data_IF_847133639266
#
_entry.id   IF_847133639266
#
_cell.length_a   1.000
_cell.length_b   1.000
_cell.length_c   1.000
_cell.angle_alpha   90.00
_cell.angle_beta   90.00
_cell.angle_gamma   90.00
#
_symmetry.space_group_name_H-M   'P 1'
#
loop_
_entity.id
_entity.type
_entity.pdbx_description
1 polymer ?
#
# COMPACT_ATOMS: atom_id res chain seq x y z
N UNK A 1 -0.47 18.82 66.10
CA UNK A 1 -1.71 17.83 65.60
C UNK A 1 -1.98 18.88 64.04
N UNK A 2 -1.58 21.01 64.32
CA UNK A 2 -2.22 21.64 62.63
C UNK A 2 -0.79 21.08 61.55
N UNK A 3 0.29 21.20 62.20
CA UNK A 3 1.74 20.84 61.32
C UNK A 3 1.25 19.86 60.61
N UNK A 4 1.14 18.40 61.26
CA UNK A 4 0.62 17.31 60.23
C UNK A 4 -0.35 17.55 59.39
N UNK A 5 -1.87 18.41 59.95
CA UNK A 5 -2.59 18.41 58.49
C UNK A 5 -2.43 19.10 57.30
N UNK A 6 -1.69 20.14 57.66
CA UNK A 6 -0.92 21.05 56.31
C UNK A 6 -0.25 20.07 55.42
N UNK A 7 0.87 18.87 56.40
CA UNK A 7 1.61 18.50 55.75
C UNK A 7 0.81 17.69 54.84
N UNK A 8 0.18 16.74 55.13
CA UNK A 8 -1.24 15.90 54.69
C UNK A 8 -1.89 16.58 53.44
N UNK A 9 -2.35 17.60 54.19
CA UNK A 9 -2.68 18.91 53.08
C UNK A 9 -2.35 18.92 51.32
N UNK A 10 -1.35 19.00 52.13
CA UNK A 10 0.08 19.42 50.23
C UNK A 10 -0.01 18.54 50.13
N UNK A 11 0.27 17.03 50.19
CA UNK A 11 0.54 16.14 49.64
C UNK A 11 -0.88 15.39 48.70
N UNK A 12 -2.08 15.91 49.49
CA UNK A 12 -2.97 15.44 49.03
C UNK A 12 -3.51 16.21 47.54
N UNK A 13 -2.97 17.59 47.59
CA UNK A 13 -2.68 18.92 46.72
C UNK A 13 -1.91 18.39 46.00
N UNK A 14 -0.57 17.84 45.91
CA UNK A 14 0.31 17.34 44.94
C UNK A 14 -0.10 16.18 43.85
N UNK A 15 -0.84 14.94 44.70
CA UNK A 15 -1.24 13.96 44.33
C UNK A 15 -2.34 14.38 42.93
N UNK A 16 -3.54 15.18 43.42
CA UNK A 16 -4.17 15.62 42.91
C UNK A 16 -4.22 16.11 41.43
N UNK A 17 -2.98 17.23 41.54
CA UNK A 17 -1.89 18.51 40.48
C UNK A 17 -1.34 16.96 39.98
N UNK A 18 -1.24 16.56 40.08
CA UNK A 18 0.07 15.51 38.85
C UNK A 18 -1.66 14.49 38.18
N UNK A 19 -1.92 14.26 38.89
CA UNK A 19 -3.88 13.33 38.24
C UNK A 19 -4.07 13.94 37.48
N UNK A 20 -4.27 15.46 37.68
CA UNK A 20 -5.35 16.42 36.31
C UNK A 20 -3.97 16.03 35.58
N UNK A 21 -2.76 16.85 35.91
CA UNK A 21 -1.94 16.97 34.67
C UNK A 21 -1.63 15.78 33.89
N UNK A 22 -1.03 14.72 34.22
CA UNK A 22 -1.31 13.20 33.66
C UNK A 22 -2.68 13.00 32.57
N UNK A 23 -3.79 13.34 32.98
CA UNK A 23 -5.03 13.08 32.21
C UNK A 23 -5.26 14.50 31.09
N UNK A 24 -4.88 15.57 31.87
CA UNK A 24 -4.55 16.36 30.65
C UNK A 24 -4.19 16.30 29.48
N UNK A 25 -2.24 15.13 29.63
CA UNK A 25 -1.36 14.94 28.30
C UNK A 25 -2.30 13.53 27.79
N UNK A 26 -2.81 12.25 28.56
CA UNK A 26 -3.35 11.65 27.71
C UNK A 26 -4.40 12.38 27.05
N UNK A 27 -5.69 13.02 27.44
CA UNK A 27 -6.24 14.01 26.46
C UNK A 27 -5.91 14.69 24.93
N UNK A 28 -5.04 15.58 25.71
CA UNK A 28 -4.37 16.38 24.87
C UNK A 28 -3.05 14.86 23.03
N UNK A 29 -2.56 13.87 24.27
CA UNK A 29 -2.19 13.08 23.46
C UNK A 29 -3.22 12.77 22.23
N UNK A 30 -4.33 12.13 23.13
CA UNK A 30 -5.63 11.24 22.04
C UNK A 30 -6.15 11.98 20.96
N UNK A 31 -6.05 13.28 21.34
CA UNK A 31 -6.79 14.61 20.70
C UNK A 31 -5.68 14.91 19.36
N UNK A 32 -4.38 14.69 20.06
CA UNK A 32 -3.40 15.23 18.73
C UNK A 32 -3.15 13.78 18.13
N UNK A 33 -3.10 12.43 18.64
CA UNK A 33 -2.73 11.30 17.68
C UNK A 33 -3.70 10.60 16.88
N UNK A 34 -5.46 11.21 17.09
CA UNK A 34 -6.55 11.00 15.98
C UNK A 34 -6.16 11.70 14.94
N UNK A 35 -5.06 12.61 14.95
CA UNK A 35 -5.51 13.07 13.26
C UNK A 35 -5.09 12.31 12.61
N UNK A 36 -6.21 11.68 11.66
CA UNK A 36 -5.95 10.77 10.38
C UNK A 36 -5.55 11.80 9.60
N UNK A 37 -4.68 12.19 8.74
CA UNK A 37 -4.41 12.59 7.63
C UNK A 37 -5.13 12.68 6.63
N UNK A 38 -6.08 13.47 6.87
CA UNK A 38 -7.39 13.90 5.96
C UNK A 38 -6.47 14.65 4.76
N UNK A 39 -6.33 13.60 3.70
CA UNK A 39 -5.88 14.06 2.32
C UNK A 39 -7.03 14.81 1.70
N UNK A 40 -7.02 16.25 1.87
CA UNK A 40 -7.77 16.83 1.08
C UNK A 40 -8.12 16.82 -1.19
N UNK A 41 -9.24 16.21 -1.42
CA UNK A 41 -9.02 15.84 -2.79
C UNK A 41 -9.43 17.24 -3.54
N UNK A 42 -8.77 17.83 -4.11
CA UNK A 42 -8.83 19.10 -5.04
C UNK A 42 -9.73 18.26 -6.43
N UNK A 43 -10.67 19.09 -6.94
CA UNK A 43 -11.18 19.21 -8.23
C UNK A 43 -10.75 18.76 -9.35
N UNK A 44 -10.98 17.65 -10.32
CA UNK A 44 -9.84 16.82 -10.88
C UNK A 44 -8.59 16.37 -10.50
N UNK A 45 -8.68 15.72 -9.81
CA UNK A 45 -7.77 14.73 -9.01
C UNK A 45 -7.35 13.61 -9.81
N UNK A 46 -6.04 12.71 -10.27
CA UNK A 46 -5.69 11.79 -10.70
C UNK A 46 -5.54 11.21 -9.58
N UNK A 47 -5.37 9.64 -9.35
CA UNK A 47 -4.97 9.15 -8.23
C UNK A 47 -3.72 8.44 -9.21
N UNK A 48 -2.59 8.48 -8.20
CA UNK A 48 -1.24 7.80 -8.16
C UNK A 48 -1.32 6.57 -7.63
N UNK A 49 -0.60 5.27 -8.75
CA UNK A 49 -0.88 4.08 -8.21
C UNK A 49 0.25 3.91 -8.43
N UNK A 50 1.55 3.14 -7.55
CA UNK A 50 2.35 3.41 -7.29
C UNK A 50 2.83 1.50 -6.96
N UNK A 51 2.63 0.88 -8.27
CA UNK A 51 2.46 -0.98 -7.83
C UNK A 51 3.94 -1.96 -7.27
N UNK A 52 4.75 -0.49 -7.27
CA UNK A 52 6.21 -1.19 -6.61
C UNK A 52 6.41 -1.74 -5.25
N UNK A 53 5.42 -1.19 -4.29
CA UNK A 53 5.15 -0.90 -3.28
C UNK A 53 4.30 -2.17 -2.63
N UNK A 54 3.76 -2.87 -3.59
CA UNK A 54 2.97 -3.72 -3.36
C UNK A 54 3.31 -5.18 -3.46
N UNK A 55 3.60 -6.12 -2.50
CA UNK A 55 4.20 -7.11 -2.66
C UNK A 55 3.30 -8.27 -1.53
N UNK A 56 2.45 -7.78 -1.18
CA UNK A 56 1.61 -8.66 0.12
C UNK A 56 0.02 -8.84 -0.69
N UNK A 57 -1.06 -9.72 -0.40
CA UNK A 57 -2.19 -9.28 -0.53
C UNK A 57 -2.72 -8.75 0.67
N UNK A 58 -2.74 -8.92 1.47
CA UNK A 58 -3.24 -7.92 2.92
C UNK A 58 -1.63 -7.65 3.65
N UNK A 59 -1.86 -6.31 3.52
CA UNK A 59 -0.72 -5.43 4.69
C UNK A 59 -0.96 -5.57 6.12
N UNK A 60 -2.73 -5.70 6.25
CA UNK A 60 -2.75 -5.72 7.91
C UNK A 60 -2.92 -4.56 8.48
N UNK A 61 -4.04 -4.49 9.68
CA UNK A 61 -4.17 -2.86 9.93
C UNK A 61 -2.73 -2.87 11.32
N UNK A 62 -1.77 -3.38 11.04
CA UNK A 62 -1.03 -3.46 12.26
C UNK A 62 -0.13 -2.11 12.00
N UNK A 63 -0.52 -0.77 12.79
CA UNK A 63 0.41 -0.13 12.73
C UNK A 63 1.47 0.06 14.05
N UNK A 64 2.60 -0.65 13.51
CA UNK A 64 3.61 -0.73 14.09
C UNK A 64 4.20 0.69 13.92
N UNK A 65 3.22 1.69 14.44
CA UNK A 65 4.56 3.18 14.64
C UNK A 65 4.99 3.21 15.43
N UNK A 66 5.26 2.78 16.47
CA UNK A 66 6.17 2.21 17.61
C UNK A 66 7.30 1.94 17.34
N UNK A 67 8.02 1.04 16.37
CA UNK A 67 9.02 0.47 15.93
C UNK A 67 9.45 0.58 14.49
N UNK A 68 9.70 1.67 13.95
CA UNK A 68 9.85 2.61 12.64
C UNK A 68 11.43 2.68 12.25
N UNK A 69 12.08 1.57 12.73
CA UNK A 69 13.58 2.11 11.97
C UNK A 69 13.53 1.55 10.73
N UNK A 70 12.59 0.75 10.08
CA UNK A 70 12.74 0.37 8.81
C UNK A 70 10.65 0.53 8.51
N UNK A 71 10.93 1.91 7.49
CA UNK A 71 10.34 2.32 7.02
C UNK A 71 9.20 1.44 5.69
N UNK A 72 9.07 -0.17 5.70
CA UNK A 72 8.56 -0.75 4.79
C UNK A 72 6.95 -0.22 4.76
N UNK A 73 6.32 0.92 4.13
CA UNK A 73 5.03 1.21 3.85
C UNK A 73 5.02 0.16 2.58
N UNK A 74 4.52 -1.39 3.01
CA UNK A 74 3.59 -1.80 1.89
C UNK A 74 2.73 -1.80 1.80
N UNK A 75 1.36 -1.66 0.52
CA UNK A 75 0.33 -1.67 0.37
C UNK A 75 0.01 -3.02 0.00
N UNK A 76 -1.58 -3.48 0.38
CA UNK A 76 -1.82 -4.74 0.18
C UNK A 76 -2.71 -4.65 -0.83
N UNK A 77 -2.53 -5.94 -1.84
CA UNK A 77 -3.51 -5.67 -3.24
C UNK A 77 -4.80 -5.49 -3.14
N UNK A 78 -5.66 -5.81 -1.34
CA UNK A 78 -7.13 -5.57 -1.02
C UNK A 78 -7.23 -4.12 -0.57
N UNK A 79 -5.84 -3.87 -0.25
CA UNK A 79 -6.28 -1.94 0.18
C UNK A 79 -6.20 -1.14 -1.28
N UNK A 80 -5.49 -1.59 -2.25
CA UNK A 80 -5.72 -0.93 -3.60
C UNK A 80 -7.11 -1.65 -4.33
N UNK A 81 -7.33 -2.45 -4.55
CA UNK A 81 -8.75 -3.18 -4.68
C UNK A 81 -9.61 -2.22 -4.11
N UNK A 82 -9.59 -1.82 -2.91
CA UNK A 82 -10.94 -1.73 -2.32
C UNK A 82 -10.41 0.46 -2.77
N UNK A 83 -9.79 0.51 -2.58
CA UNK A 83 -8.93 2.06 -2.85
C UNK A 83 -9.63 2.52 -4.20
N UNK A 84 -9.54 1.72 -5.72
CA UNK A 84 -10.10 1.78 -6.63
C UNK A 84 -11.88 1.88 -6.56
N UNK A 85 -12.07 0.85 -5.70
CA UNK A 85 -13.46 0.72 -5.65
C UNK A 85 -14.36 1.84 -5.10
N UNK A 86 -13.49 2.72 -4.31
CA UNK A 86 -13.99 3.69 -3.45
C UNK A 86 -13.83 4.95 -4.25
N UNK A 87 -12.68 5.25 -5.37
CA UNK A 87 -13.21 5.96 -5.78
C UNK A 87 -13.75 6.09 -7.50
N UNK A 88 -14.01 4.89 -7.85
CA UNK A 88 -15.14 5.25 -8.68
C UNK A 88 -16.53 5.92 -8.55
N UNK A 89 -16.78 5.90 -7.43
CA UNK A 89 -18.06 6.73 -7.11
C UNK A 89 -17.53 8.65 -6.44
N UNK A 90 -16.33 8.71 -6.50
CA UNK A 90 -15.81 10.64 -6.20
C UNK A 90 -15.97 11.06 -7.58
N UNK A 91 -16.73 12.13 -7.64
CA UNK A 91 -16.46 12.99 -8.60
C UNK A 91 -15.76 13.88 -8.67
N UNK A 92 -15.03 14.08 -7.75
CA UNK A 92 -13.38 14.76 -7.98
C UNK A 92 -12.33 14.18 -8.42
N UNK A 93 -12.22 12.68 -8.17
CA UNK A 93 -11.27 12.05 -8.86
C UNK A 93 -11.88 12.11 -10.76
N UNK A 94 -10.44 12.26 -11.47
CA UNK A 94 -11.08 12.11 -12.78
C UNK A 94 -10.41 10.20 -13.73
N UNK A 95 -9.82 10.44 -13.06
CA UNK A 95 -8.97 9.08 -13.44
C UNK A 95 -7.81 8.24 -12.59
N UNK A 96 -7.20 7.12 -12.84
CA UNK A 96 -6.01 6.49 -12.23
C UNK A 96 -4.46 6.74 -13.26
N UNK A 97 -3.89 6.83 -12.97
CA UNK A 97 -2.26 6.89 -13.23
C UNK A 97 -1.41 5.96 -12.90
N UNK A 98 -1.16 5.08 -13.21
CA UNK A 98 -0.35 3.87 -12.81
C UNK A 98 1.52 3.96 -12.98
N UNK A 99 2.21 3.92 -12.14
CA UNK A 99 3.54 4.05 -12.18
C UNK A 99 4.00 2.62 -12.12
N UNK A 100 4.52 1.76 -13.21
CA UNK A 100 5.10 0.92 -12.86
C UNK A 100 6.25 -0.02 -12.48
N UNK A 101 7.11 0.82 -11.84
CA UNK A 101 8.33 0.48 -11.80
C UNK A 101 8.66 -1.03 -11.04
N UNK A 102 8.93 -2.27 -11.67
CA UNK A 102 8.88 -3.38 -11.08
C UNK A 102 8.29 -3.64 -10.14
N UNK A 103 6.82 -3.97 -10.38
CA UNK A 103 5.45 -4.73 -9.98
C UNK A 103 6.32 -6.17 -9.28
N UNK A 104 6.52 -6.28 -8.14
CA UNK A 104 6.50 -7.50 -7.32
C UNK A 104 5.21 -8.77 -7.52
N UNK A 105 3.92 -8.17 -8.53
CA UNK A 105 2.53 -8.76 -8.47
C UNK A 105 2.71 -10.05 -9.13
N UNK A 106 2.42 -11.16 -8.43
CA UNK A 106 1.84 -12.64 -8.93
C UNK A 106 0.55 -12.44 -10.26
N UNK A 107 1.22 -13.52 -10.96
CA UNK A 107 -0.41 -13.30 -12.25
C UNK A 107 -1.65 -13.46 -11.29
N UNK A 108 -2.19 -13.93 -10.34
CA UNK A 108 -3.23 -14.17 -9.88
C UNK A 108 -3.59 -12.21 -9.06
N UNK A 109 -2.59 -11.43 -8.54
CA UNK A 109 -3.21 -10.35 -8.24
C UNK A 109 -2.69 -10.08 -9.58
N UNK A 110 -1.97 -9.61 -9.96
CA UNK A 110 -2.07 -8.86 -11.82
C UNK A 110 -3.71 -9.06 -12.12
N UNK A 111 -3.91 -9.75 -11.87
CA UNK A 111 -5.50 -10.15 -12.54
C UNK A 111 -6.63 -9.89 -12.22
N UNK A 112 -6.12 -9.38 -10.98
CA UNK A 112 -7.21 -8.80 -9.70
C UNK A 112 -7.39 -7.36 -9.74
N UNK A 113 -6.30 -6.83 -9.88
CA UNK A 113 -6.16 -5.72 -10.16
C UNK A 113 -6.48 -4.84 -11.37
N UNK A 114 -6.09 -5.86 -12.78
CA UNK A 114 -6.57 -5.48 -13.84
C UNK A 114 -7.82 -5.25 -14.00
N UNK A 115 -8.48 -6.54 -13.39
CA UNK A 115 -10.53 -6.75 -13.65
C UNK A 115 -11.08 -5.45 -12.45
N UNK A 116 -10.18 -5.17 -11.72
CA UNK A 116 -10.97 -4.08 -11.01
C UNK A 116 -10.66 -2.45 -11.52
N UNK A 117 -9.68 -2.44 -12.46
CA UNK A 117 -9.28 -1.11 -12.94
C UNK A 117 -9.80 -0.94 -14.47
N UNK A 118 -10.65 -2.31 -14.76
CA UNK A 118 -11.39 -2.24 -16.09
C UNK A 118 -12.73 -2.09 -15.64
N UNK A 119 -13.36 -2.60 -14.64
CA UNK A 119 -14.63 -2.00 -13.77
C UNK A 119 -14.45 -0.28 -13.43
N UNK A 120 -13.52 -0.19 -13.14
CA UNK A 120 -13.19 1.52 -12.81
C UNK A 120 -13.46 2.59 -14.03
N UNK A 121 -13.06 1.64 -15.28
CA UNK A 121 -12.78 2.51 -16.68
C UNK A 121 -14.35 2.60 -17.00
N UNK A 122 -15.12 1.49 -16.50
CA UNK A 122 -16.50 1.10 -17.07
C UNK A 122 -17.81 2.47 -16.17
N UNK A 123 -16.96 3.60 -15.23
CA UNK A 123 -17.52 4.68 -14.80
C UNK A 123 -17.19 5.88 -15.52
N UNK A 124 -16.55 5.50 -16.70
CA UNK A 124 -16.42 6.84 -17.66
C UNK A 124 -15.12 7.00 -17.24
N UNK A 125 -14.21 7.01 -16.01
CA UNK A 125 -12.95 7.48 -15.98
C UNK A 125 -11.75 7.16 -16.64
N UNK A 126 -10.63 7.98 -17.06
CA UNK A 126 -9.57 6.77 -17.42
C UNK A 126 -8.55 6.11 -16.42
N UNK A 127 -7.80 5.33 -17.43
CA UNK A 127 -6.44 4.94 -16.64
C UNK A 127 -5.21 5.30 -17.54
N UNK A 128 -4.29 5.64 -17.03
CA UNK A 128 -3.27 5.64 -17.83
C UNK A 128 -1.93 4.95 -16.89
N UNK A 129 -1.35 4.42 -17.82
CA UNK A 129 0.19 3.46 -17.33
C UNK A 129 1.20 3.96 -18.06
N UNK A 130 2.53 4.07 -16.76
CA UNK A 130 3.78 4.34 -17.85
C UNK A 130 4.44 3.85 -16.65
N UNK A 131 6.02 3.37 -17.67
CA UNK A 131 6.80 2.80 -17.28
C UNK A 131 8.41 2.84 -17.53
N UNK A 132 9.47 2.74 -17.27
CA UNK A 132 10.42 2.50 -17.71
C UNK A 132 11.14 1.20 -18.36
N UNK A 133 10.11 0.17 -17.56
CA UNK A 133 10.03 -1.32 -18.25
C UNK A 133 8.83 -2.09 -18.52
N UNK A 134 8.84 -2.61 -19.09
CA UNK A 134 7.20 -3.59 -19.05
C UNK A 134 7.84 -5.23 -19.47
N UNK A 135 7.78 -5.79 -18.16
CA UNK A 135 7.90 -7.66 -18.32
C UNK A 135 6.36 -7.79 -19.01
N UNK A 136 6.45 -9.07 -19.45
CA UNK A 136 5.03 -9.32 -19.84
C UNK A 136 3.80 -9.49 -18.57
N UNK A 137 4.33 -9.83 -17.49
CA UNK A 137 3.06 -9.71 -16.63
C UNK A 137 2.90 -8.37 -16.11
N UNK A 138 3.89 -7.50 -16.31
CA UNK A 138 3.43 -5.99 -16.19
C UNK A 138 2.45 -5.26 -17.30
N UNK A 139 3.07 -5.56 -19.08
CA UNK A 139 1.92 -5.46 -20.08
C UNK A 139 0.98 -5.88 -19.63
N UNK A 140 1.32 -7.10 -19.60
CA UNK A 140 -0.43 -7.55 -19.56
C UNK A 140 -0.80 -6.75 -18.61
N UNK A 141 -0.98 -6.30 -17.09
CA UNK A 141 -1.49 -5.72 -16.19
C UNK A 141 -2.30 -4.30 -16.87
N UNK A 142 -1.01 -3.28 -17.40
CA UNK A 142 -1.10 -2.30 -18.01
C UNK A 142 -2.23 -2.22 -19.05
N UNK A 143 -2.03 -3.20 -20.00
CA UNK A 143 -2.83 -2.75 -21.27
C UNK A 143 -4.39 -2.55 -20.94
N UNK A 144 -4.98 -3.00 -19.82
CA UNK A 144 -6.33 -2.83 -19.68
C UNK A 144 -6.66 -0.95 -19.74
N UNK A 145 -5.49 0.00 -19.73
CA UNK A 145 -5.26 0.94 -19.45
C UNK A 145 -5.53 1.24 -20.98
N UNK A 146 -6.19 2.62 -20.91
CA UNK A 146 -6.79 3.57 -22.20
C UNK A 146 -5.36 4.09 -22.84
N UNK A 147 -4.74 4.62 -22.67
CA UNK A 147 -3.18 4.86 -22.78
C UNK A 147 -1.95 4.20 -22.26
N UNK A 148 -1.13 3.80 -22.53
CA UNK A 148 0.09 2.98 -21.76
C UNK A 148 1.68 4.01 -22.63
N UNK A 149 2.57 4.28 -21.68
CA UNK A 149 3.56 4.85 -21.75
C UNK A 149 5.01 4.30 -21.46
N UNK A 150 5.59 4.34 -22.29
CA UNK A 150 7.07 3.49 -22.21
C UNK A 150 8.13 5.20 -21.92
N UNK A 151 9.36 4.60 -21.69
CA UNK A 151 10.30 5.58 -21.45
C UNK A 151 10.73 5.67 -22.43
N UNK A 152 11.23 6.44 -23.97
CA UNK A 152 11.86 6.20 -24.71
C UNK A 152 13.24 5.57 -25.27
N UNK A 153 13.82 5.16 -23.77
CA UNK A 153 14.32 4.64 -23.57
C UNK A 153 14.42 2.76 -23.02
N UNK A 154 13.50 3.10 -23.28
CA UNK A 154 12.84 1.65 -22.30
C UNK A 154 12.62 0.85 -23.27
N UNK A 155 11.96 -0.81 -22.49
CA UNK A 155 12.00 -1.85 -23.37
C UNK A 155 10.87 -2.81 -22.78
N UNK A 156 10.03 -3.09 -23.69
CA UNK A 156 8.81 -4.25 -23.38
C UNK A 156 9.35 -5.11 -23.79
N UNK A 157 9.31 -6.50 -22.58
CA UNK A 157 9.67 -7.64 -22.68
C UNK A 157 8.42 -8.78 -22.76
N UNK A 158 8.38 -9.26 -24.61
CA UNK A 158 7.29 -9.50 -24.87
C UNK A 158 7.53 -11.06 -25.48
N UNK A 159 7.70 -12.23 -25.02
CA UNK A 159 8.56 -13.16 -25.29
C UNK A 159 7.56 -14.35 -25.11
N UNK A 160 6.31 -14.47 -24.54
CA UNK A 160 5.59 -15.33 -24.13
C UNK A 160 6.26 -16.55 -23.07
N UNK A 161 5.18 -17.53 -23.29
CA UNK A 161 5.72 -18.42 -21.72
C UNK A 161 6.27 -19.66 -22.04
N UNK A 162 7.06 -19.81 -21.75
CA UNK A 162 8.44 -21.57 -22.00
C UNK A 162 8.81 -21.78 -20.90
N UNK A 163 8.62 -22.94 -20.88
CA UNK A 163 8.99 -24.36 -19.71
C UNK A 163 9.58 -24.84 -20.09
N UNK A 164 10.87 -25.42 -19.79
CA UNK A 164 11.80 -26.68 -20.09
C UNK A 164 12.18 -27.07 -18.94
N UNK A 165 11.93 -28.30 -18.73
CA UNK A 165 11.74 -29.10 -17.83
C UNK A 165 12.94 -30.12 -17.86
N UNK A 166 14.09 -30.22 -17.52
CA UNK A 166 15.46 -31.25 -17.08
C UNK A 166 15.14 -32.44 -16.35
N UNK A 167 15.15 -33.59 -17.24
CA UNK A 167 15.20 -34.84 -16.70
C UNK A 167 16.17 -35.26 -16.32
N UNK A 168 16.79 -35.54 -15.49
CA UNK A 168 18.15 -36.33 -15.29
C UNK A 168 18.04 -37.98 -14.68
N UNK A 169 16.99 -38.43 -14.85
CA UNK A 169 17.04 -39.92 -14.20
C UNK A 169 18.58 -40.43 -14.97
N UNK A 170 18.74 -40.66 -16.37
CA UNK A 170 19.38 -41.19 -17.38
C UNK A 170 21.53 -41.16 -16.59
N UNK A 171 20.87 -39.60 -16.28
CA UNK A 171 22.48 -39.48 -15.27
C UNK A 171 22.48 -39.93 -14.23
N UNK A 172 21.67 -39.55 -13.12
CA UNK A 172 21.54 -40.40 -11.67
C UNK A 172 21.75 -41.97 -12.07
N UNK A 173 20.79 -42.76 -12.56
CA UNK A 173 21.39 -44.27 -13.62
C UNK A 173 22.50 -44.89 -13.46
N UNK A 174 23.27 -43.73 -14.46
CA UNK A 174 24.61 -43.97 -15.07
C UNK A 174 25.58 -43.66 -13.77
N UNK A 175 25.56 -42.77 -12.92
CA UNK A 175 26.21 -41.87 -11.99
C UNK A 175 25.97 -42.97 -10.81
N UNK A 176 25.06 -43.86 -10.15
CA UNK A 176 24.94 -44.43 -9.16
C UNK A 176 24.34 -43.99 -8.28
N UNK A 177 23.90 -42.60 -8.55
CA UNK A 177 23.16 -41.49 -7.16
C UNK A 177 21.92 -42.44 -7.16
N UNK A 178 21.67 -42.86 -6.35
CA UNK A 178 20.30 -43.16 -5.65
C UNK A 178 19.62 -41.75 -5.17
#
# INVERSE_FOLDING_TARGET
MRFLGNVLATIVGIFIFCMIFFFGIIIIGAIAGSGDETVSVKKNSVIELDLSKVSLDYAGKTNYKDFNYFEAHHDGVTDILNAIEATKKKKKIKGISILNNQSQLGLAQSKAVRDKLEEFKKSGKFVYAYANYYSQGEYYLNSVADQVYLHPMGEVDFKGLSSEIIYMKDLQEKSGVK
#
